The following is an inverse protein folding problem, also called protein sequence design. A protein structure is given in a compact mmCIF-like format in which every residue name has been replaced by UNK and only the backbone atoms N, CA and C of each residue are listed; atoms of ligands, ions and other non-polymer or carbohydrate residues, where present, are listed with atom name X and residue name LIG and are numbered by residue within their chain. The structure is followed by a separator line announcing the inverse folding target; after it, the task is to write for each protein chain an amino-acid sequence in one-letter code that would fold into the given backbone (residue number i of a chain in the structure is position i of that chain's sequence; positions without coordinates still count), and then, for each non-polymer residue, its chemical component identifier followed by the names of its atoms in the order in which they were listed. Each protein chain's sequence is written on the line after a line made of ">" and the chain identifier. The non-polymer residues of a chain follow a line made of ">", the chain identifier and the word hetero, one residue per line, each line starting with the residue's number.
data_IF_375904672657
#
_entry.id   IF_375904672657
#
_cell.length_a   1.000
_cell.length_b   1.000
_cell.length_c   1.000
_cell.angle_alpha   90.00
_cell.angle_beta   90.00
_cell.angle_gamma   90.00
#
_symmetry.space_group_name_H-M   'P 1'
#
loop_
_entity.id
_entity.type
_entity.pdbx_description
1 polymer ?
#
# COMPACT_ATOMS: atom_id res chain seq x y z
N UNK A 1 6.40 30.89 1.48
CA UNK A 1 7.31 29.88 0.97
C UNK A 1 7.66 28.70 2.39
N UNK A 2 7.00 28.32 2.72
CA UNK A 2 7.02 26.97 3.31
C UNK A 2 8.45 26.25 3.38
N UNK A 3 9.03 26.28 2.36
CA UNK A 3 10.40 25.31 2.25
C UNK A 3 11.60 26.49 2.26
N UNK A 4 11.38 27.51 2.37
CA UNK A 4 12.47 28.54 1.43
C UNK A 4 12.98 29.19 2.63
N UNK A 5 13.16 29.01 3.88
CA UNK A 5 13.71 29.87 4.92
C UNK A 5 14.42 28.82 5.54
N UNK A 6 16.27 28.52 6.04
CA UNK A 6 16.44 27.79 7.32
C UNK A 6 16.07 28.27 8.52
N UNK A 7 15.14 28.96 9.08
CA UNK A 7 14.28 29.57 9.74
C UNK A 7 13.11 28.57 10.11
N UNK A 8 12.36 28.48 8.99
CA UNK A 8 11.29 27.50 8.42
C UNK A 8 11.47 26.64 8.73
N UNK A 9 12.40 25.96 8.18
CA UNK A 9 12.82 24.36 7.95
C UNK A 9 13.06 24.10 9.41
N UNK A 10 13.66 24.75 10.46
CA UNK A 10 14.25 24.21 11.53
C UNK A 10 13.12 24.25 12.92
N UNK A 11 11.99 25.07 12.43
CA UNK A 11 10.67 25.50 13.57
C UNK A 11 9.83 23.99 12.94
N UNK A 12 9.34 23.48 11.37
CA UNK A 12 9.16 22.72 11.12
C UNK A 12 9.49 21.17 11.41
N UNK A 13 10.94 21.44 11.71
CA UNK A 13 11.92 20.10 12.30
C UNK A 13 11.49 20.02 13.46
N UNK A 14 10.86 20.78 14.10
CA UNK A 14 11.13 20.85 15.77
C UNK A 14 9.82 20.85 16.31
N UNK A 15 8.59 21.06 14.94
CA UNK A 15 7.15 20.43 15.07
C UNK A 15 7.40 18.49 14.62
N UNK A 16 7.74 18.54 13.61
CA UNK A 16 8.25 16.95 13.30
C UNK A 16 8.73 16.31 14.13
N UNK A 17 9.51 16.64 15.28
CA UNK A 17 9.47 15.70 16.10
C UNK A 17 9.14 15.67 17.45
N UNK A 18 7.86 15.84 17.17
CA UNK A 18 6.79 16.03 18.23
C UNK A 18 6.06 14.19 18.41
N UNK A 19 5.77 13.46 19.54
CA UNK A 19 5.41 12.17 19.04
C UNK A 19 4.17 12.01 18.83
N UNK A 20 3.25 12.97 18.51
CA UNK A 20 2.41 12.69 17.83
C UNK A 20 2.66 13.15 16.17
N UNK A 21 3.62 14.01 15.55
CA UNK A 21 4.21 14.04 13.98
C UNK A 21 4.55 12.66 13.89
N UNK A 22 5.59 12.19 14.53
CA UNK A 22 6.11 11.13 14.31
C UNK A 22 5.30 10.18 14.06
N UNK A 23 3.90 10.02 14.96
CA UNK A 23 2.76 8.70 14.82
C UNK A 23 2.31 9.29 13.17
N UNK A 24 2.10 10.14 13.05
CA UNK A 24 1.63 10.48 11.72
C UNK A 24 2.34 10.42 10.28
N UNK A 25 3.49 10.63 10.11
CA UNK A 25 4.61 11.08 9.50
C UNK A 25 5.86 10.29 9.36
N UNK A 26 5.79 9.39 10.30
CA UNK A 26 7.13 9.29 10.25
C UNK A 26 8.25 9.29 11.07
N UNK A 27 9.59 8.61 11.49
CA UNK A 27 10.47 8.98 12.09
C UNK A 27 11.44 10.31 11.03
N UNK A 28 11.76 11.39 11.53
CA UNK A 28 12.85 12.06 10.72
C UNK A 28 13.58 11.50 10.93
N UNK A 29 15.12 11.76 9.51
CA UNK A 29 16.31 11.40 10.15
C UNK A 29 16.76 12.61 10.50
N UNK A 30 18.28 11.70 11.34
CA UNK A 30 18.85 12.81 12.24
C UNK A 30 20.15 12.99 10.69
N UNK A 31 19.89 13.90 10.36
CA UNK A 31 20.70 15.12 9.38
C UNK A 31 21.60 15.89 9.89
N UNK A 32 23.00 16.26 9.89
CA UNK A 32 23.54 17.78 10.41
C UNK A 32 22.86 18.57 9.36
N UNK A 33 22.33 18.78 8.30
CA UNK A 33 21.67 19.43 7.11
C UNK A 33 20.55 18.84 7.16
N UNK A 34 19.74 19.80 7.06
CA UNK A 34 18.35 19.44 6.75
C UNK A 34 18.04 20.49 5.51
N UNK A 35 17.49 19.61 4.39
CA UNK A 35 17.09 20.47 3.11
C UNK A 35 15.60 20.28 2.87
N UNK A 36 14.76 21.40 2.32
CA UNK A 36 13.94 20.95 1.43
C UNK A 36 13.40 19.59 1.35
N UNK A 37 14.35 19.28 0.56
CA UNK A 37 14.03 17.75 -0.01
C UNK A 37 13.77 16.43 0.73
N UNK A 38 14.62 16.69 2.17
CA UNK A 38 14.48 15.98 2.90
C UNK A 38 13.36 15.99 4.04
N UNK A 39 12.92 17.39 3.79
CA UNK A 39 11.79 17.37 4.73
C UNK A 39 10.37 16.93 4.11
N UNK A 40 10.57 17.45 2.94
CA UNK A 40 9.39 16.63 2.24
C UNK A 40 9.39 15.09 2.03
N UNK A 41 10.34 14.23 1.73
CA UNK A 41 10.28 13.02 1.77
C UNK A 41 10.04 12.19 3.64
N UNK A 42 10.43 13.21 4.36
CA UNK A 42 9.87 12.78 5.66
C UNK A 42 8.09 13.12 5.49
N UNK A 43 7.77 14.37 5.08
CA UNK A 43 6.52 14.29 5.80
C UNK A 43 5.47 13.46 4.56
N UNK A 44 5.85 13.43 3.56
CA UNK A 44 4.96 13.04 2.25
C UNK A 44 5.04 11.14 2.06
N UNK A 45 6.20 10.36 2.62
CA UNK A 45 6.52 9.57 1.78
C UNK A 45 5.65 8.64 2.55
N UNK A 46 5.51 8.17 3.62
CA UNK A 46 3.89 6.93 4.17
C UNK A 46 2.41 7.76 3.70
N UNK A 47 2.34 9.54 3.98
CA UNK A 47 1.13 9.53 3.33
C UNK A 47 0.65 9.02 1.88
N UNK A 48 1.90 9.17 1.01
CA UNK A 48 1.79 8.96 -0.44
C UNK A 48 1.53 7.10 -0.52
N UNK A 49 2.11 6.59 0.26
CA UNK A 49 2.42 5.32 -0.02
C UNK A 49 1.11 4.42 0.87
N UNK A 50 0.77 5.40 1.56
CA UNK A 50 -0.71 4.66 1.95
C UNK A 50 -2.24 4.73 1.27
N UNK A 51 -1.90 6.57 0.60
CA UNK A 51 -2.73 6.65 -0.23
C UNK A 51 -2.50 6.32 -1.82
N UNK A 52 -2.03 5.84 -2.06
CA UNK A 52 -1.23 4.70 -3.09
C UNK A 52 -1.88 3.28 -3.02
N UNK A 53 -1.91 2.81 -1.95
CA UNK A 53 -2.18 1.35 -1.39
C UNK A 53 -3.60 1.49 -0.96
N UNK A 54 -4.47 2.23 -0.89
CA UNK A 54 -6.08 2.75 -0.57
C UNK A 54 -6.54 2.35 -2.30
N UNK A 55 -5.87 3.04 -3.28
CA UNK A 55 -6.01 2.98 -4.15
C UNK A 55 -6.21 1.62 -5.51
N UNK A 56 -4.96 1.37 -4.99
CA UNK A 56 -4.76 -0.56 -5.12
C UNK A 56 -5.28 -1.59 -4.63
N UNK A 57 -5.69 -0.91 -3.37
CA UNK A 57 -6.83 -2.29 -2.80
C UNK A 57 -8.00 -1.77 -3.37
N UNK A 58 -8.97 -0.82 -3.83
CA UNK A 58 -9.20 -0.82 -4.42
C UNK A 58 -9.94 -1.04 -5.83
N UNK A 59 -8.96 -1.33 -6.46
CA UNK A 59 -8.35 -1.49 -8.10
C UNK A 59 -8.57 -2.92 -7.79
N UNK A 60 -7.58 -3.95 -6.97
CA UNK A 60 -7.77 -5.37 -7.34
C UNK A 60 -9.01 -5.78 -6.30
N UNK A 61 -9.64 -5.95 -5.84
CA UNK A 61 -10.95 -6.43 -5.53
C UNK A 61 -11.79 -5.91 -6.64
N UNK A 62 -11.81 -4.73 -7.28
CA UNK A 62 -13.03 -4.32 -8.14
C UNK A 62 -12.45 -5.27 -9.41
N UNK A 63 -11.22 -5.08 -9.99
CA UNK A 63 -11.02 -5.76 -11.22
C UNK A 63 -10.90 -7.50 -11.06
N UNK A 64 -11.00 -7.81 -9.92
CA UNK A 64 -11.03 -9.53 -9.58
C UNK A 64 -12.93 -9.55 -8.82
N UNK A 65 -13.07 -9.44 -7.64
CA UNK A 65 -14.11 -10.21 -7.03
C UNK A 65 -15.25 -9.24 -7.25
N UNK A 66 -15.17 -8.07 -7.41
CA UNK A 66 -15.89 -7.23 -7.97
C UNK A 66 -16.97 -8.20 -9.35
N UNK A 67 -15.60 -8.47 -10.30
CA UNK A 67 -16.29 -8.69 -11.43
C UNK A 67 -16.92 -9.56 -11.22
N UNK A 68 -16.88 -10.90 -10.40
CA UNK A 68 -17.40 -11.99 -10.09
C UNK A 68 -18.94 -11.78 -9.54
N UNK A 69 -19.03 -11.15 -8.58
CA UNK A 69 -19.93 -10.48 -8.13
C UNK A 69 -21.27 -10.15 -9.01
N UNK A 70 -20.72 -9.33 -10.16
CA UNK A 70 -21.69 -9.15 -11.26
C UNK A 70 -21.53 -9.96 -12.60
N UNK A 71 -21.46 -10.87 -12.31
CA UNK A 71 -21.58 -12.20 -12.90
C UNK A 71 -20.23 -12.04 -14.62
N UNK A 72 -19.68 -10.99 -14.49
CA UNK A 72 -18.37 -10.92 -15.85
C UNK A 72 -18.04 -12.01 -16.29
N UNK A 73 -17.41 -12.72 -15.08
CA UNK A 73 -16.08 -13.32 -15.39
C UNK A 73 -17.11 -14.98 -15.82
N UNK A 74 -18.40 -14.92 -15.67
CA UNK A 74 -19.14 -16.41 -15.80
C UNK A 74 -19.36 -16.20 -17.80
N UNK A 75 -19.42 -14.77 -18.44
CA UNK A 75 -19.52 -14.44 -19.76
C UNK A 75 -17.81 -14.79 -20.09
N UNK A 76 -16.70 -14.25 -19.22
CA UNK A 76 -15.28 -14.75 -20.14
C UNK A 76 -15.20 -16.36 -20.11
N UNK A 77 -15.46 -17.13 -18.80
CA UNK A 77 -15.06 -18.31 -19.35
C UNK A 77 -15.99 -19.39 -19.69
N UNK A 78 -17.29 -18.38 -20.61
CA UNK A 78 -17.80 -19.27 -21.88
C UNK A 78 -17.02 -19.11 -23.36
N UNK A 79 -16.09 -18.69 -22.99
CA UNK A 79 -14.86 -18.32 -23.94
C UNK A 79 -13.73 -19.18 -23.75
N UNK A 80 -12.76 -19.71 -24.42
CA UNK A 80 -11.57 -20.63 -24.62
C UNK A 80 -10.30 -19.83 -23.78
N UNK A 81 -10.93 -19.34 -22.82
CA UNK A 81 -9.69 -18.72 -21.89
C UNK A 81 -9.47 -19.35 -20.54
N UNK A 82 -7.87 -19.58 -19.88
CA UNK A 82 -7.29 -19.97 -18.80
C UNK A 82 -8.17 -19.89 -17.38
N UNK A 83 -8.40 -20.45 -16.65
CA UNK A 83 -8.89 -20.28 -15.50
C UNK A 83 -7.94 -19.11 -14.48
N UNK A 84 -6.83 -19.04 -14.89
CA UNK A 84 -5.98 -17.58 -13.74
C UNK A 84 -6.20 -16.75 -14.71
N UNK A 85 -6.73 -16.38 -15.92
CA UNK A 85 -6.26 -15.20 -17.00
C UNK A 85 -7.20 -14.35 -16.13
N UNK A 86 -8.11 -13.94 -15.49
CA UNK A 86 -8.97 -12.85 -14.69
C UNK A 86 -7.75 -12.52 -13.89
N UNK A 87 -6.97 -13.23 -13.02
CA UNK A 87 -6.52 -12.81 -11.76
C UNK A 87 -5.24 -12.36 -12.24
N UNK A 88 -4.83 -12.96 -13.36
CA UNK A 88 -3.47 -12.27 -14.23
C UNK A 88 -3.52 -11.31 -15.06
N UNK A 89 -4.93 -10.87 -15.43
CA UNK A 89 -5.09 -9.58 -16.29
C UNK A 89 -5.20 -8.62 -15.30
N UNK A 90 -5.92 -8.68 -14.25
CA UNK A 90 -5.99 -7.60 -12.88
C UNK A 90 -4.26 -7.56 -12.27
N UNK A 91 -3.67 -8.40 -12.41
CA UNK A 91 -2.81 -8.05 -11.77
C UNK A 91 -1.70 -7.34 -12.50
N UNK A 92 -1.84 -7.60 -13.95
CA UNK A 92 -1.10 -7.06 -15.08
C UNK A 92 -1.61 -5.75 -14.94
N UNK A 93 -2.89 -5.15 -14.60
CA UNK A 93 -3.37 -4.28 -15.16
C UNK A 93 -3.14 -2.94 -14.04
N UNK A 94 -3.14 -3.51 -12.53
CA UNK A 94 -2.53 -2.95 -11.66
C UNK A 94 -0.96 -2.75 -11.38
N UNK A 95 -0.22 -3.76 -12.36
CA UNK A 95 0.99 -3.46 -12.15
C UNK A 95 1.09 -1.96 -13.14
N UNK A 96 0.98 -1.94 -14.53
CA UNK A 96 0.98 -0.88 -15.52
C UNK A 96 0.29 0.28 -14.60
N UNK A 97 -0.62 0.39 -14.26
CA UNK A 97 -0.97 1.42 -12.95
C UNK A 97 0.00 2.02 -12.33
N UNK A 98 0.48 1.07 -11.78
CA UNK A 98 1.80 1.28 -10.48
C UNK A 98 2.94 2.19 -11.67
N UNK A 99 3.02 1.20 -12.76
CA UNK A 99 4.40 2.01 -13.42
C UNK A 99 4.50 3.14 -13.72
N UNK A 100 2.95 3.45 -14.57
CA UNK A 100 2.74 4.79 -14.88
C UNK A 100 2.50 5.98 -13.39
N UNK A 101 2.57 5.55 -12.41
CA UNK A 101 2.66 6.15 -11.45
C UNK A 101 3.75 6.74 -10.58
N UNK A 102 4.68 5.98 -10.78
CA UNK A 102 6.12 6.07 -11.19
C UNK A 102 7.01 7.04 -11.37
N UNK A 103 6.35 6.80 -12.73
CA UNK A 103 7.13 7.56 -13.96
C UNK A 103 6.27 8.81 -13.29
N UNK A 104 5.48 9.27 -13.35
CA UNK A 104 4.31 10.24 -12.97
C UNK A 104 4.65 11.20 -11.92
N UNK A 105 4.74 10.50 -10.77
CA UNK A 105 5.92 10.78 -9.55
C UNK A 105 7.00 11.33 -9.60
N UNK A 106 8.03 10.38 -10.13
CA UNK A 106 9.03 10.81 -10.03
C UNK A 106 9.69 12.11 -11.01
N UNK A 107 8.96 12.29 -12.37
CA UNK A 107 9.17 13.26 -13.03
C UNK A 107 8.71 14.36 -12.52
N UNK A 108 7.32 14.24 -11.95
CA UNK A 108 6.77 15.40 -11.62
C UNK A 108 7.12 15.76 -10.18
N UNK A 109 8.47 15.33 -9.50
CA UNK A 109 8.97 15.82 -8.25
C UNK A 109 10.04 16.66 -8.83
N UNK A 110 11.23 15.82 -9.77
CA UNK A 110 12.02 16.67 -10.56
C UNK A 110 11.91 17.81 -11.27
N UNK A 111 10.59 17.65 -11.46
CA UNK A 111 10.03 18.88 -12.35
C UNK A 111 9.62 20.20 -11.16
N UNK A 112 9.53 19.85 -9.92
CA UNK A 112 9.24 20.73 -8.96
C UNK A 112 10.32 21.34 -8.13
N UNK A 113 11.57 20.80 -8.45
CA UNK A 113 13.14 21.67 -7.99
C UNK A 113 13.29 21.81 -7.22
N UNK A 114 12.57 20.98 -6.11
CA UNK A 114 12.89 21.10 -4.77
C UNK A 114 14.30 21.25 -4.11
N UNK A 115 14.58 22.36 -3.56
CA UNK A 115 15.98 22.56 -2.86
C UNK A 115 16.59 21.45 -2.12
N UNK A 116 17.92 20.71 -2.28
CA UNK A 116 18.08 19.43 -1.84
C UNK A 116 17.40 18.27 -2.54
N UNK A 117 16.41 18.31 -3.30
CA UNK A 117 15.68 17.18 -3.97
C UNK A 117 16.72 16.50 -5.07
N UNK A 118 17.86 15.18 -5.09
CA UNK A 118 18.40 14.66 -6.01
C UNK A 118 17.26 13.64 -6.75
N UNK A 119 17.53 13.73 -8.11
CA UNK A 119 16.69 12.55 -9.04
C UNK A 119 16.74 11.21 -8.35
N UNK A 120 17.96 10.87 -7.91
CA UNK A 120 17.78 9.52 -7.24
C UNK A 120 16.86 9.49 -5.79
N UNK A 121 16.37 10.66 -5.29
CA UNK A 121 15.91 10.56 -4.30
C UNK A 121 14.30 11.06 -4.96
N UNK A 122 13.95 10.93 -5.93
CA UNK A 122 12.75 11.50 -6.68
C UNK A 122 12.16 9.71 -6.80
N UNK A 123 12.95 9.18 -7.61
CA UNK A 123 12.69 7.92 -8.17
C UNK A 123 12.96 7.10 -6.78
N UNK A 124 13.78 6.71 -5.88
CA UNK A 124 13.62 6.00 -4.79
C UNK A 124 12.20 6.26 -3.96
N UNK A 125 11.92 7.45 -3.89
CA UNK A 125 10.34 7.92 -3.21
C UNK A 125 8.95 6.99 -4.16
N UNK A 126 8.95 7.56 -5.20
CA UNK A 126 8.13 7.16 -6.27
C UNK A 126 7.76 5.11 -6.31
N UNK A 127 9.80 4.82 -6.41
CA UNK A 127 9.33 3.36 -6.46
C UNK A 127 9.09 2.82 -5.08
N UNK A 128 9.57 3.11 -3.88
CA UNK A 128 9.08 2.58 -2.65
C UNK A 128 7.67 2.57 -2.46
N UNK A 129 7.04 4.16 -2.51
CA UNK A 129 5.32 4.40 -2.23
C UNK A 129 4.99 3.37 -2.69
N UNK A 130 5.34 2.98 -4.73
CA UNK A 130 4.68 2.15 -5.18
C UNK A 130 4.66 0.71 -4.74
N UNK A 131 6.08 0.27 -4.54
CA UNK A 131 5.57 -1.20 -3.99
C UNK A 131 5.46 -1.61 -2.56
N UNK A 132 5.09 -0.87 -1.69
CA UNK A 132 4.20 -0.63 -0.66
C UNK A 132 3.19 -1.10 -1.31
N UNK A 133 2.06 -0.02 -2.16
CA UNK A 133 1.20 -0.16 -2.97
C UNK A 133 0.63 -1.62 -3.45
N UNK A 134 1.90 -2.14 -4.13
CA UNK A 134 1.73 -3.25 -4.64
C UNK A 134 1.74 -4.31 -3.59
N UNK A 135 2.30 -4.22 -2.53
CA UNK A 135 2.06 -5.25 -1.25
C UNK A 135 0.74 -5.47 -1.03
N UNK A 136 0.46 -4.14 -0.79
CA UNK A 136 -1.47 -4.43 -0.34
C UNK A 136 -2.34 -5.13 -1.18
N UNK A 137 -1.77 -4.13 -2.30
CA UNK A 137 -2.70 -4.79 -3.65
C UNK A 137 -2.20 -6.30 -3.85
N UNK A 138 -1.32 -6.98 -3.57
CA UNK A 138 -1.33 -8.71 -3.71
C UNK A 138 -1.90 -9.22 -2.17
N UNK A 139 -1.76 -8.46 -1.01
CA UNK A 139 -2.81 -8.97 -0.43
C UNK A 139 -4.51 -8.62 -0.28
N UNK A 140 -4.91 -7.52 -1.25
CA UNK A 140 -6.36 -7.86 -1.55
C UNK A 140 -6.56 -8.34 -2.62
N UNK A 141 -5.52 -8.72 -2.94
CA UNK A 141 -5.42 -10.01 -4.28
C UNK A 141 -5.93 -11.35 -3.77
N UNK A 142 -5.62 -11.69 -2.83
CA UNK A 142 -5.35 -13.10 -1.69
C UNK A 142 -6.59 -12.71 -0.63
N UNK A 143 -7.10 -11.56 -0.35
CA UNK A 143 -8.50 -11.46 0.10
C UNK A 143 -9.75 -11.88 -0.67
N UNK A 144 -9.51 -11.07 -1.81
CA UNK A 144 -10.68 -11.84 -3.22
C UNK A 144 -10.47 -13.56 -3.52
N UNK A 145 -9.61 -14.20 -3.18
CA UNK A 145 -10.05 -15.27 -3.01
C UNK A 145 -10.59 -16.06 -2.00
N UNK A 146 -10.47 -15.72 -1.10
CA UNK A 146 -10.96 -16.45 0.51
C UNK A 146 -12.39 -15.60 0.45
N UNK A 147 -13.03 -14.66 0.49
CA UNK A 147 -14.17 -13.64 0.94
C UNK A 147 -15.12 -13.76 -0.22
N UNK A 148 -16.45 -14.24 -0.19
CA UNK A 148 -17.61 -14.67 -1.04
C UNK A 148 -17.88 -13.42 -1.81
N UNK A 149 -17.52 -12.18 -1.31
CA UNK A 149 -17.93 -11.47 -2.01
C UNK A 149 -16.80 -9.94 -1.84
N UNK A 150 -16.96 -9.12 -2.51
CA UNK A 150 -16.36 -7.94 -3.03
C UNK A 150 -16.51 -6.80 -1.63
N UNK A 151 -17.62 -6.81 -1.05
CA UNK A 151 -17.40 -5.63 0.28
C UNK A 151 -16.55 -6.11 1.18
N UNK A 152 -16.87 -7.80 1.59
CA UNK A 152 -16.14 -8.13 2.83
C UNK A 152 -14.42 -8.34 2.76
N UNK A 153 -13.93 -8.57 1.10
CA UNK A 153 -12.38 -8.25 0.62
C UNK A 153 -12.03 -7.15 0.83
N UNK A 154 -12.99 -6.40 0.40
CA UNK A 154 -12.41 -4.80 0.98
C UNK A 154 -12.22 -4.56 2.15
N UNK A 155 -13.17 -4.61 3.17
CA UNK A 155 -13.30 -4.36 4.30
C UNK A 155 -11.92 -5.04 5.15
N UNK A 156 -12.12 -5.86 4.92
CA UNK A 156 -10.59 -7.35 5.51
C UNK A 156 -9.07 -6.83 5.08
N UNK A 157 -9.17 -5.95 3.82
CA UNK A 157 -7.87 -5.70 2.97
C UNK A 157 -7.69 -3.96 3.99
N UNK A 158 -8.86 -3.46 3.82
CA UNK A 158 -8.56 -2.09 4.85
C UNK A 158 -8.32 -2.27 6.10
N UNK A 159 -8.82 -3.18 6.54
CA UNK A 159 -8.82 -3.47 8.31
C UNK A 159 -6.79 -4.08 8.50
N UNK A 160 -6.17 -4.65 7.50
CA UNK A 160 -4.98 -5.02 7.24
C UNK A 160 -4.01 -4.29 7.19
N UNK A 161 -4.57 -3.39 6.13
CA UNK A 161 -3.71 -1.86 6.29
C UNK A 161 -3.79 -0.70 7.34
N UNK A 162 -5.56 -0.66 8.02
CA UNK A 162 -5.02 0.19 9.32
C UNK A 162 -4.33 -0.35 10.18
N UNK A 163 -4.31 -1.87 10.47
CA UNK A 163 -3.70 -2.26 11.27
C UNK A 163 -1.56 -2.26 11.43
N UNK A 164 -1.72 -2.27 9.56
CA UNK A 164 -0.16 -2.03 9.81
C UNK A 164 0.20 -0.43 9.55
N UNK A 165 -0.67 0.39 9.59
CA UNK A 165 -0.80 1.64 9.89
C UNK A 165 -0.15 1.77 11.41
N UNK A 166 -1.42 1.77 12.44
CA UNK A 166 -1.06 1.72 13.78
C UNK A 166 -0.16 1.05 14.29
N UNK A 167 0.28 -0.53 14.32
CA UNK A 167 1.55 -0.96 14.22
C UNK A 167 2.53 -0.10 14.11
N UNK A 168 2.70 0.75 12.56
CA UNK A 168 4.08 1.72 12.56
C UNK A 168 3.66 2.80 13.69
N UNK A 169 2.91 3.14 13.87
CA UNK A 169 2.32 4.21 14.97
C UNK A 169 3.13 3.89 16.06
N UNK A 170 2.93 3.06 16.54
CA UNK A 170 3.22 2.58 17.73
C UNK A 170 4.66 2.44 17.90
N UNK A 171 5.37 1.41 17.01
CA UNK A 171 6.83 1.16 17.01
C UNK A 171 7.47 2.51 16.84
N UNK A 172 7.14 3.61 15.84
CA UNK A 172 8.04 4.69 15.19
C UNK A 172 8.20 5.55 16.88
N UNK A 173 7.46 5.21 17.67
CA UNK A 173 7.17 5.75 18.89
C UNK A 173 7.99 5.26 20.43
N UNK A 174 7.80 4.14 20.48
CA UNK A 174 8.24 3.42 20.69
C UNK A 174 9.90 2.45 20.76
N UNK A 175 9.71 1.90 19.83
CA UNK A 175 10.90 1.27 19.55
C UNK A 175 11.47 0.82 17.61
N UNK A 176 12.34 1.55 17.73
CA UNK A 176 12.76 1.34 16.25
C UNK A 176 12.98 0.40 15.18
N UNK A 177 13.18 -1.06 16.12
CA UNK A 177 14.07 -1.74 16.11
C UNK A 177 12.30 -3.05 15.71
N UNK A 178 11.07 -2.46 16.28
CA UNK A 178 10.47 -3.18 15.64
C UNK A 178 9.72 -2.53 14.55
N UNK A 179 9.73 -1.47 13.82
CA UNK A 179 9.12 -0.64 12.95
C UNK A 179 9.11 -1.86 11.73
N UNK A 180 10.37 -3.31 11.38
CA UNK A 180 9.75 -4.17 10.34
C UNK A 180 8.70 -4.91 10.62
N UNK A 181 8.01 -4.84 11.95
CA UNK A 181 6.93 -5.46 11.63
C UNK A 181 5.90 -5.29 10.77
N UNK A 182 5.64 -4.34 10.33
CA UNK A 182 4.39 -3.47 9.27
C UNK A 182 5.39 -3.26 8.16
N UNK A 183 4.74 -3.50 7.13
CA UNK A 183 4.83 -3.24 6.09
C UNK A 183 5.12 -1.84 5.61
N UNK A 184 4.05 -0.95 6.26
CA UNK A 184 4.79 0.41 6.26
C UNK A 184 5.70 1.61 6.72
N UNK A 185 6.05 0.99 7.93
CA UNK A 185 7.62 0.74 8.86
C UNK A 185 8.63 0.57 7.28
N UNK A 186 8.13 -0.52 6.31
CA UNK A 186 9.86 -0.48 5.78
C UNK A 186 9.99 0.40 4.68
N UNK A 187 9.04 1.88 4.38
CA UNK A 187 9.45 2.47 3.56
C UNK A 187 10.22 3.53 4.08
N UNK A 188 10.06 3.51 5.60
CA UNK A 188 10.87 4.18 6.16
C UNK A 188 12.47 3.82 6.20
N UNK A 189 12.74 2.69 6.44
CA UNK A 189 13.74 1.78 6.28
C UNK A 189 14.55 1.71 5.55
N UNK A 190 13.65 2.37 4.07
CA UNK A 190 15.07 2.89 2.63
C UNK A 190 15.66 3.93 2.88
N UNK A 191 15.85 4.92 4.01
CA UNK A 191 16.53 6.10 4.34
C UNK A 191 16.62 6.60 3.68
N UNK A 192 15.71 7.03 2.23
CA UNK A 192 15.85 7.82 0.97
C UNK A 192 16.83 8.82 1.41
N UNK A 193 17.80 9.49 0.57
CA UNK A 193 18.20 10.72 0.60
C UNK A 193 19.81 9.93 1.51
N UNK A 194 19.80 9.33 2.66
CA UNK A 194 21.08 9.26 3.13
C UNK A 194 21.74 8.12 3.40
N UNK A 195 21.15 7.14 3.02
CA UNK A 195 21.37 5.34 3.56
C UNK A 195 21.31 4.60 1.88
N UNK A 196 19.74 4.67 1.29
CA UNK A 196 19.24 4.29 0.01
C UNK A 196 19.50 2.69 0.17
N UNK A 197 18.83 1.94 1.12
CA UNK A 197 18.67 0.62 1.54
C UNK A 197 17.85 -0.18 0.55
N UNK A 198 18.61 -0.40 -0.22
CA UNK A 198 17.65 -1.25 -1.57
C UNK A 198 17.08 -2.30 -0.90
N UNK A 199 18.10 -3.25 0.03
CA UNK A 199 17.16 -4.22 1.01
C UNK A 199 15.70 -4.28 1.19
N UNK A 200 15.16 -3.23 1.76
CA UNK A 200 13.58 -2.62 1.56
C UNK A 200 13.10 -2.87 0.30
N UNK A 201 13.56 -2.53 -0.99
CA UNK A 201 12.51 -2.49 -2.50
C UNK A 201 13.06 -4.53 -2.48
N UNK A 202 13.88 -5.07 -2.18
CA UNK A 202 14.19 -6.29 -2.72
C UNK A 202 13.27 -7.02 -1.52
N UNK A 203 12.29 -6.63 0.03
CA UNK A 203 11.76 -7.40 1.17
C UNK A 203 10.22 -7.02 0.56
N UNK A 204 10.23 -5.86 -0.10
CA UNK A 204 8.16 -5.59 -0.45
C UNK A 204 8.78 -6.37 -2.14
N UNK A 205 9.09 -6.57 -3.11
CA UNK A 205 9.10 -7.54 -4.20
C UNK A 205 8.85 -9.22 -3.72
N UNK A 206 9.76 -9.54 -2.50
CA UNK A 206 10.10 -10.71 -2.58
C UNK A 206 8.08 -11.04 -1.63
N UNK A 207 7.48 -10.11 -1.32
CA UNK A 207 6.50 -9.99 -0.62
C UNK A 207 5.29 -9.92 -1.54
N UNK A 208 5.41 -9.01 -2.44
CA UNK A 208 4.49 -8.96 -3.54
C UNK A 208 4.11 -10.66 -4.08
N UNK A 209 5.40 -11.29 -4.54
CA UNK A 209 5.24 -12.61 -5.09
C UNK A 209 4.88 -13.44 -3.91
N UNK A 210 5.30 -13.64 -3.13
CA UNK A 210 4.49 -14.44 -1.84
C UNK A 210 3.05 -14.44 -1.90
N UNK A 211 2.58 -12.84 -1.73
CA UNK A 211 1.10 -12.96 -1.86
C UNK A 211 0.44 -13.32 -2.83
N UNK A 212 1.03 -12.89 -4.13
CA UNK A 212 0.46 -13.10 -5.26
C UNK A 212 0.86 -14.75 -5.41
N UNK A 213 1.75 -15.59 -5.53
CA UNK A 213 1.72 -16.64 -5.44
C UNK A 213 0.61 -17.41 -4.47
N UNK A 214 0.15 -16.98 -3.39
CA UNK A 214 -1.08 -17.30 -2.17
C UNK A 214 -1.74 -17.73 -3.02
N UNK A 215 -2.52 -16.10 -3.92
CA UNK A 215 -3.46 -15.75 -4.46
C UNK A 215 -3.49 -16.89 -5.15
N UNK A 216 -2.87 -17.55 -6.62
CA UNK A 216 -2.88 -18.14 -7.23
C UNK A 216 -3.31 -19.45 -6.81
N UNK A 217 -2.57 -20.33 -5.72
CA UNK A 217 -2.65 -21.03 -5.02
C UNK A 217 -4.63 -21.26 -4.49
N UNK A 218 -4.87 -20.08 -4.04
CA UNK A 218 -6.37 -20.32 -3.90
C UNK A 218 -7.33 -19.98 -4.42
N UNK A 219 -7.10 -19.08 -5.79
CA UNK A 219 -7.97 -19.15 -7.18
C UNK A 219 -7.77 -20.53 -7.84
N UNK A 220 -6.66 -21.71 -7.72
CA UNK A 220 -6.71 -22.82 -8.55
C UNK A 220 -7.95 -23.79 -7.75
N UNK A 221 -7.75 -23.65 -6.36
CA UNK A 221 -8.46 -24.36 -5.16
C UNK A 221 -9.46 -24.04 -4.84
N UNK A 222 -10.68 -22.81 -5.20
CA UNK A 222 -12.13 -22.59 -4.96
C UNK A 222 -12.75 -22.85 -6.15
N UNK A 223 -13.98 -23.12 -5.93
CA UNK A 223 -14.76 -23.05 -6.93
C UNK A 223 -15.27 -21.65 -7.36
N UNK A 224 -15.97 -21.31 -8.95
CA UNK A 224 -16.51 -20.19 -9.77
C UNK A 224 -17.56 -19.83 -8.26
N UNK A 225 -17.72 -18.71 -8.10
CA UNK A 225 -18.49 -17.65 -6.76
C UNK A 225 -18.88 -18.37 -5.62
N UNK A 226 -17.47 -18.87 -5.41
CA UNK A 226 -17.70 -19.21 -3.85
C UNK A 226 -16.18 -19.09 -3.37
N UNK A 227 -16.05 -18.20 -2.06
CA UNK A 227 -14.91 -17.79 -1.34
C UNK A 227 -14.57 -18.90 -0.24
N UNK A 228 -13.48 -19.14 -0.14
CA UNK A 228 -13.06 -19.91 0.50
C UNK A 228 -13.80 -20.29 2.44
N UNK A 229 -14.09 -19.06 2.52
CA UNK A 229 -14.80 -18.98 3.88
C UNK A 229 -16.32 -18.28 3.54
N UNK A 230 -17.24 -19.07 3.29
CA UNK A 230 -18.86 -18.84 3.44
C UNK A 230 -19.09 -18.11 5.21
N UNK A 231 -19.31 -17.17 4.56
CA UNK A 231 -19.73 -16.03 5.86
C UNK A 231 -21.36 -16.54 5.78
N UNK A 232 -21.86 -16.89 6.36
CA UNK A 232 -23.53 -17.81 7.40
C UNK A 232 -24.22 -16.20 6.98
N UNK A 233 -25.00 -16.01 6.11
CA UNK A 233 -26.17 -14.95 5.95
C UNK A 233 -26.93 -15.11 7.02
N UNK A 234 -26.73 -13.63 7.81
CA UNK A 234 -26.67 -13.25 9.18
C UNK A 234 -28.50 -13.79 9.33
N UNK A 235 -29.04 -13.83 10.09
CA UNK A 235 -30.39 -14.59 10.48
C UNK A 235 -31.65 -13.78 10.13
N UNK A 236 -32.34 -14.10 9.25
CA UNK A 236 -33.20 -13.84 8.30
C UNK A 236 -34.40 -12.87 9.35
N UNK A 237 -34.69 -13.75 10.39
CA UNK A 237 -35.88 -13.03 11.68
C UNK A 237 -34.76 -12.16 12.89
N UNK A 238 -35.53 -11.02 12.57
CA UNK A 238 -35.30 -10.42 14.28
C UNK A 238 -35.48 -11.22 15.13
N UNK A 239 -34.37 -11.07 16.27
CA UNK A 239 -34.54 -11.43 17.59
C UNK A 239 -35.97 -11.41 17.98
N UNK A 240 -36.28 -12.06 19.24
CA UNK A 240 -37.63 -12.50 19.81
C UNK A 240 -38.10 -10.65 20.77
N UNK A 241 -36.25 -10.26 20.99
CA UNK A 241 -36.61 -9.10 21.86
C UNK A 241 -36.68 -7.81 21.05
N UNK A 242 -36.53 -7.91 19.97
CA UNK A 242 -36.99 -6.87 18.76
C UNK A 242 -38.47 -6.65 18.24
N UNK A 243 -39.45 -7.20 18.45
CA UNK A 243 -40.48 -7.61 18.29
C UNK A 243 -41.02 -6.87 19.60
#
# INVERSE_FOLDING_TARGET
>A
DLYGSNSSIKTILKTLKQPAMISLFGRTPNLTSFQSGDLFISEMLVLTGVFISIADIILAVRTTRSQEDKGVIEIIRGTAVGRLSPLLSAFIEILIFNLLLIILLAVGLEACGLYGMRATMCWLFAIETNLLALVFAGLAFLMAQIFDNSRDANAVSFLFLGIAYLSRMITDISKASLTWLSPIGWVELGKIGYGNDLKVVWLMLLSILILLFLAIIFALKRDINSGFLHIRSGRKNASPLLR
#
